data_IF_073745275357
#
_entry.id   IF_073745275357
#
_cell.length_a   1.000
_cell.length_b   1.000
_cell.length_c   1.000
_cell.angle_alpha   90.00
_cell.angle_beta   90.00
_cell.angle_gamma   90.00
#
_symmetry.space_group_name_H-M   'P 1'
#
loop_
_entity.id
_entity.type
_entity.pdbx_description
1 polymer ?
#
# COMPACT_ATOMS: atom_id res chain seq x y z
N UNK A 1 19.23 -9.60 -6.58
CA UNK A 1 18.47 -9.53 -5.69
C UNK A 1 17.01 -9.58 -5.42
N UNK A 2 16.32 -9.87 -4.72
CA UNK A 2 15.06 -10.23 -4.87
C UNK A 2 14.79 -8.36 -4.72
N UNK A 3 13.35 -8.30 -5.12
CA UNK A 3 12.88 -6.37 -4.46
C UNK A 3 11.92 -6.97 -3.14
N UNK A 4 12.19 -5.51 -3.14
CA UNK A 4 11.24 -5.44 -1.52
C UNK A 4 9.83 -4.75 -1.96
N UNK A 5 8.83 -4.89 -0.86
CA UNK A 5 7.52 -4.74 -1.13
C UNK A 5 7.49 -3.40 -1.26
N UNK A 6 8.43 -1.83 -0.36
CA UNK A 6 8.46 -0.85 -0.51
C UNK A 6 9.32 -0.78 -2.17
N UNK A 7 10.40 -1.05 -2.74
CA UNK A 7 10.62 -0.79 -3.86
C UNK A 7 9.65 -1.09 -4.82
N UNK A 8 8.81 -2.47 -4.69
CA UNK A 8 7.91 -2.27 -6.11
C UNK A 8 6.67 -1.36 -5.54
N UNK A 9 6.74 -1.14 -4.51
CA UNK A 9 5.35 0.42 -4.45
C UNK A 9 5.98 1.70 -4.95
N UNK A 10 7.16 1.93 -4.86
CA UNK A 10 8.23 2.84 -5.36
C UNK A 10 7.87 2.33 -7.26
N UNK A 11 8.49 1.58 -7.66
CA UNK A 11 8.24 1.28 -8.76
C UNK A 11 7.28 1.59 -9.42
N UNK A 12 5.99 1.33 -8.59
CA UNK A 12 4.57 1.04 -9.46
C UNK A 12 4.33 2.47 -9.54
N UNK A 13 4.76 3.40 -8.73
CA UNK A 13 4.26 5.31 -8.51
C UNK A 13 5.13 5.54 -9.12
N UNK A 14 6.34 5.29 -10.13
CA UNK A 14 7.35 5.83 -10.98
C UNK A 14 6.89 5.67 -12.28
N UNK A 15 6.30 4.75 -12.31
CA UNK A 15 6.04 4.46 -13.67
C UNK A 15 4.98 5.31 -14.79
N UNK A 16 5.10 6.31 -15.62
CA UNK A 16 4.34 6.76 -16.03
C UNK A 16 2.89 6.64 -16.68
N UNK A 17 2.91 5.02 -16.84
CA UNK A 17 1.48 4.54 -17.10
C UNK A 17 0.06 5.39 -16.49
N UNK A 18 -0.80 5.68 -17.07
CA UNK A 18 -1.99 6.28 -16.24
C UNK A 18 -2.97 5.27 -15.27
N UNK A 19 -2.71 3.90 -16.00
CA UNK A 19 -2.88 2.71 -14.96
C UNK A 19 -2.36 2.55 -13.44
N UNK A 20 -1.34 3.01 -13.68
CA UNK A 20 -0.50 2.23 -12.23
C UNK A 20 -0.41 3.63 -11.58
N UNK A 21 -0.36 4.53 -12.11
CA UNK A 21 -0.85 5.81 -10.74
C UNK A 21 -2.07 5.64 -9.77
N UNK A 22 -2.94 5.05 -10.75
CA UNK A 22 -4.12 4.83 -10.10
C UNK A 22 -3.99 3.75 -9.08
N UNK A 23 -3.92 2.39 -9.32
CA UNK A 23 -3.87 1.13 -9.11
C UNK A 23 -3.70 1.62 -7.09
N UNK A 24 -4.89 1.13 -6.78
CA UNK A 24 -4.78 0.98 -5.55
C UNK A 24 -3.78 0.06 -4.24
N UNK A 25 -2.85 0.81 -3.93
CA UNK A 25 -2.05 -0.53 -2.86
C UNK A 25 -2.17 -0.44 -1.83
N UNK A 26 -2.22 -1.99 -1.40
CA UNK A 26 -1.93 -1.78 0.45
C UNK A 26 -0.93 -2.98 0.55
N UNK A 27 0.07 -2.03 1.44
CA UNK A 27 0.84 -2.78 2.21
C UNK A 27 0.80 -3.85 3.74
N UNK A 28 1.23 -4.83 3.04
CA UNK A 28 1.09 -5.80 4.78
C UNK A 28 2.36 -6.62 5.04
N UNK A 29 2.69 -6.19 6.53
CA UNK A 29 3.82 -6.40 7.03
C UNK A 29 3.64 -6.76 8.02
N UNK A 30 5.06 -7.63 8.33
CA UNK A 30 4.92 -8.28 9.98
C UNK A 30 5.72 -7.15 11.14
N UNK A 31 6.55 -6.30 10.21
CA UNK A 31 6.97 -4.88 11.23
C UNK A 31 6.57 -3.68 11.79
N UNK A 32 5.62 -3.34 12.09
CA UNK A 32 5.28 -2.18 13.09
C UNK A 32 5.81 -0.96 13.53
N UNK A 33 7.46 -0.97 12.75
CA UNK A 33 8.13 -0.05 12.65
C UNK A 33 8.12 1.94 12.24
N UNK A 34 7.52 2.69 12.97
CA UNK A 34 7.55 4.10 12.51
C UNK A 34 8.25 4.22 11.38
N UNK A 35 9.13 4.40 11.30
CA UNK A 35 9.89 4.60 10.25
C UNK A 35 9.41 3.82 8.77
N UNK A 36 9.45 2.71 8.64
CA UNK A 36 8.62 1.72 7.50
C UNK A 36 7.55 2.29 7.12
N UNK A 37 6.64 2.74 8.30
CA UNK A 37 5.21 3.11 7.94
C UNK A 37 4.97 4.22 7.00
N UNK A 38 6.23 5.35 7.49
CA UNK A 38 6.40 6.84 7.39
C UNK A 38 6.98 6.58 5.55
N UNK A 39 7.94 5.86 5.47
CA UNK A 39 8.44 5.40 4.24
C UNK A 39 7.32 5.26 3.27
N UNK A 40 6.75 3.84 3.85
CA UNK A 40 5.60 3.76 2.70
C UNK A 40 4.22 4.87 2.50
N UNK A 41 3.93 5.71 3.38
CA UNK A 41 3.16 7.04 3.16
C UNK A 41 3.95 8.02 2.26
N UNK A 42 5.07 7.97 2.15
CA UNK A 42 5.83 9.08 1.65
C UNK A 42 6.12 8.63 -0.28
N UNK A 43 5.91 7.34 -0.48
CA UNK A 43 5.77 6.39 -1.47
C UNK A 43 4.50 6.36 -1.86
N UNK A 44 3.47 6.73 -1.41
CA UNK A 44 2.60 6.58 -1.89
C UNK A 44 1.47 5.98 -1.69
N UNK A 45 1.65 4.98 -0.71
CA UNK A 45 1.06 3.56 -0.77
C UNK A 45 -0.72 4.19 -0.10
N UNK A 46 -1.93 3.93 -0.21
CA UNK A 46 -3.42 4.13 -0.07
C UNK A 46 -3.61 3.90 1.80
N UNK A 47 -3.12 2.32 2.13
CA UNK A 47 -3.48 1.73 3.17
C UNK A 47 -1.91 0.55 3.74
N UNK A 48 -2.02 0.47 4.99
CA UNK A 48 -1.09 -0.03 5.39
C UNK A 48 -1.99 -1.51 6.32
N UNK A 49 -1.62 -2.61 6.59
CA UNK A 49 -1.89 -3.49 7.58
C UNK A 49 -0.67 -4.11 8.36
N UNK A 50 -0.86 -4.43 9.51
CA UNK A 50 0.09 -4.98 10.12
C UNK A 50 -0.31 -6.78 10.71
N UNK A 51 0.14 -7.53 10.61
CA UNK A 51 -0.09 -9.14 10.66
C UNK A 51 0.34 -8.94 12.35
N UNK A 52 -1.00 -10.08 12.91
CA UNK A 52 -1.85 -10.47 12.40
C UNK A 52 -3.15 -9.78 12.19
N UNK A 53 -3.57 -10.18 11.25
CA UNK A 53 -4.83 -9.61 10.87
C UNK A 53 -6.25 -10.15 10.76
N UNK A 54 -7.05 -9.87 10.77
CA UNK A 54 -8.45 -10.70 10.50
C UNK A 54 -9.30 -10.59 9.11
N UNK A 55 -10.16 -11.16 8.60
CA UNK A 55 -10.84 -11.13 7.74
C UNK A 55 -11.59 -9.69 7.29
N UNK A 56 -12.24 -9.43 8.57
CA UNK A 56 -12.61 -8.04 8.40
C UNK A 56 -12.15 -6.85 8.42
N UNK A 57 -11.18 -7.30 8.62
CA UNK A 57 -9.74 -6.12 8.81
C UNK A 57 -9.53 -6.11 7.34
N UNK A 58 -8.97 -6.76 6.64
CA UNK A 58 -8.71 -6.90 5.40
C UNK A 58 -9.90 -6.25 4.48
N UNK A 59 -10.62 -6.91 4.55
CA UNK A 59 -12.27 -6.70 3.74
C UNK A 59 -12.41 -4.45 3.64
N UNK A 60 -12.39 -4.01 5.44
CA UNK A 60 -12.59 -2.73 5.37
C UNK A 60 -11.51 -2.28 4.52
N UNK A 61 -10.45 -2.48 4.37
CA UNK A 61 -9.27 -1.70 3.96
C UNK A 61 -9.28 -1.75 2.69
N UNK A 62 -9.87 -2.86 2.51
CA UNK A 62 -9.66 -3.05 0.85
C UNK A 62 -11.22 -2.15 0.29
N UNK A 63 -12.01 -2.07 1.12
CA UNK A 63 -13.29 -1.17 1.07
C UNK A 63 -12.77 0.37 1.22
N UNK A 64 -12.02 0.59 2.10
CA UNK A 64 -11.28 1.96 1.98
C UNK A 64 -10.86 3.03 1.23
N UNK A 65 -9.89 1.53 0.42
CA UNK A 65 -9.08 2.39 -0.60
C UNK A 65 -9.74 2.06 -2.25
N UNK A 66 -10.72 1.37 -2.63
CA UNK A 66 -11.59 1.38 -3.26
C UNK A 66 -12.82 2.56 -3.65
N UNK A 67 -13.07 3.04 -2.09
CA UNK A 67 -14.33 3.72 -2.47
C UNK A 67 -13.45 5.59 -2.28
N UNK A 68 -12.40 5.63 -2.16
CA UNK A 68 -11.38 6.89 -1.83
C UNK A 68 -11.53 7.53 -3.01
N UNK A 69 -11.02 6.92 -4.50
CA UNK A 69 -11.01 7.27 -5.93
C UNK A 69 -11.91 7.22 -6.68
N UNK A 70 -13.44 8.00 -6.15
CA UNK A 70 -14.81 7.71 -6.64
C UNK A 70 -14.67 9.37 -6.75
N UNK A 71 -13.87 10.12 -5.89
CA UNK A 71 -13.80 12.17 -5.85
C UNK A 71 -12.96 12.55 -6.14
#
# INVERSE_FOLDING_TARGET
>A
MPMTGLQLLQFVRTDSTYEHKNVPFIMITAESRPENVMEAKQAGVDNYIIKPFNADTLETKIKSVMTKKQR
#
